data_IF_468500475170
#
_entry.id   IF_468500475170
#
_cell.length_a   1.000
_cell.length_b   1.000
_cell.length_c   1.000
_cell.angle_alpha   90.00
_cell.angle_beta   90.00
_cell.angle_gamma   90.00
#
_symmetry.space_group_name_H-M   'P 1'
#
loop_
_entity.id
_entity.type
_entity.pdbx_description
1 polymer ?
#
# COMPACT_ATOMS: atom_id res chain seq x y z
N UNK A 1 -0.13 20.21 3.17
CA UNK A 1 -0.52 19.68 4.12
C UNK A 1 -1.78 18.98 3.52
N UNK A 2 -2.33 17.39 3.90
CA UNK A 2 -3.59 17.34 3.42
C UNK A 2 -4.54 17.18 4.19
N UNK A 3 -5.78 17.63 4.01
CA UNK A 3 -7.41 17.74 4.28
C UNK A 3 -8.01 17.13 4.08
N UNK A 4 -9.63 17.52 4.66
CA UNK A 4 -10.57 15.98 4.04
C UNK A 4 -10.89 16.49 2.91
N UNK A 5 -10.54 17.94 2.51
CA UNK A 5 -11.35 18.45 0.70
C UNK A 5 -10.37 18.49 -0.32
N UNK A 6 -8.79 17.54 0.23
CA UNK A 6 -8.12 17.81 -0.45
C UNK A 6 -7.95 16.80 -1.38
N UNK A 7 -7.76 16.65 -2.77
CA UNK A 7 -8.20 15.77 -4.09
C UNK A 7 -7.20 14.90 -4.19
N UNK A 8 -7.55 13.46 -4.74
CA UNK A 8 -6.59 12.51 -4.97
C UNK A 8 -5.85 12.98 -5.86
N UNK A 9 -6.25 13.88 -6.68
CA UNK A 9 -5.47 14.54 -8.07
C UNK A 9 -4.04 15.16 -7.47
N UNK A 10 -3.98 15.71 -6.74
CA UNK A 10 -3.25 17.10 -6.09
C UNK A 10 -2.83 16.11 -5.01
N UNK A 11 -3.00 15.47 -3.88
CA UNK A 11 -2.77 14.55 -2.77
C UNK A 11 -1.77 13.58 -3.55
N UNK A 12 -2.27 12.61 -4.20
CA UNK A 12 -2.02 11.49 -4.70
C UNK A 12 -2.92 10.33 -3.54
N UNK A 13 -3.46 8.93 -4.12
CA UNK A 13 -4.23 8.13 -3.37
C UNK A 13 -3.99 7.56 -2.16
N UNK A 14 -2.14 7.60 -2.01
CA UNK A 14 -1.84 6.46 -0.87
C UNK A 14 -1.88 7.48 0.53
N UNK A 15 -1.42 9.06 0.32
CA UNK A 15 -0.80 9.65 0.65
C UNK A 15 -2.39 10.27 1.67
N UNK A 16 -3.63 10.77 0.54
CA UNK A 16 -5.00 10.51 0.83
C UNK A 16 -5.60 9.29 1.55
N UNK A 17 -5.29 8.33 1.87
CA UNK A 17 -5.62 7.11 2.29
C UNK A 17 -5.09 6.79 3.66
N UNK A 18 -3.72 7.10 3.54
CA UNK A 18 -3.01 7.28 4.90
C UNK A 18 -3.48 8.46 5.90
N UNK A 19 -4.47 9.60 5.03
CA UNK A 19 -4.31 10.66 6.15
C UNK A 19 -5.90 10.28 6.80
N UNK A 20 -6.81 9.54 5.62
CA UNK A 20 -8.18 9.16 6.09
C UNK A 20 -8.29 8.11 7.42
N UNK A 21 -7.41 7.07 7.34
CA UNK A 21 -7.21 5.56 7.79
C UNK A 21 -6.97 5.78 8.92
N UNK A 22 -5.76 6.92 9.51
CA UNK A 22 -5.25 7.50 10.69
C UNK A 22 -5.51 7.97 11.48
N UNK A 23 -6.14 9.26 10.90
CA UNK A 23 -6.51 10.85 11.32
C UNK A 23 -4.80 11.36 11.28
N UNK A 24 -3.96 10.75 11.59
CA UNK A 24 -2.66 11.99 11.52
C UNK A 24 -2.31 12.70 10.43
N UNK A 25 -2.07 14.02 11.02
CA UNK A 25 -1.68 14.79 10.04
C UNK A 25 -0.54 14.42 8.88
N UNK A 26 -0.98 14.64 7.53
CA UNK A 26 -0.08 14.13 6.44
C UNK A 26 0.29 14.98 5.35
N UNK A 27 1.83 14.90 5.02
CA UNK A 27 2.14 16.22 3.84
C UNK A 27 2.85 15.66 3.07
N UNK A 28 2.70 16.02 2.00
CA UNK A 28 3.02 15.68 0.69
C UNK A 28 4.11 16.56 0.11
N UNK A 29 5.25 16.21 -0.88
CA UNK A 29 5.87 17.57 -1.37
C UNK A 29 7.25 16.80 -2.29
N UNK A 30 7.58 17.95 -3.20
CA UNK A 30 8.72 17.14 -3.60
C UNK A 30 10.18 17.18 -2.98
N UNK A 31 10.01 18.39 -2.67
CA UNK A 31 11.12 18.28 -1.15
C UNK A 31 10.67 17.73 0.14
N UNK A 32 11.30 16.43 0.17
CA UNK A 32 10.54 16.10 1.71
C UNK A 32 10.96 16.88 3.07
N UNK A 33 11.89 17.52 3.03
CA UNK A 33 12.47 18.22 4.12
C UNK A 33 11.32 19.23 4.71
N UNK A 34 11.33 20.09 3.33
CA UNK A 34 10.42 21.45 3.51
C UNK A 34 9.04 20.94 3.81
N UNK A 35 8.50 19.78 2.93
CA UNK A 35 6.61 19.29 3.70
C UNK A 35 6.60 18.78 4.99
N UNK A 36 8.26 18.04 5.46
CA UNK A 36 7.99 17.95 7.31
C UNK A 36 7.91 19.14 7.80
N UNK A 37 9.06 20.26 7.78
CA UNK A 37 8.93 21.43 8.02
C UNK A 37 7.92 22.44 8.35
N UNK A 38 6.60 21.99 7.04
CA UNK A 38 5.61 23.04 6.79
C UNK A 38 4.51 22.07 7.99
N UNK A 39 5.09 20.60 8.02
CA UNK A 39 4.13 19.84 9.01
C UNK A 39 4.17 20.07 9.98
N UNK A 40 5.69 20.32 10.89
CA UNK A 40 6.25 20.42 11.91
C UNK A 40 5.65 22.39 12.44
N UNK A 41 5.94 22.56 11.30
CA UNK A 41 5.07 24.03 11.93
C UNK A 41 3.24 24.42 12.35
N UNK A 42 2.62 23.52 11.19
CA UNK A 42 1.41 23.57 11.65
C UNK A 42 1.17 22.39 12.88
N UNK A 43 1.63 21.65 13.39
CA UNK A 43 1.54 20.25 13.96
C UNK A 43 2.40 20.44 14.55
N UNK A 44 2.52 21.08 15.51
CA UNK A 44 4.24 21.40 16.74
C UNK A 44 3.91 20.45 17.95
N UNK A 45 2.35 19.26 18.01
CA UNK A 45 2.46 18.55 18.87
C UNK A 45 3.06 16.85 18.30
N UNK A 46 3.38 17.11 16.69
CA UNK A 46 4.37 15.95 16.27
C UNK A 46 5.79 15.86 17.04
N UNK A 47 6.17 14.66 17.30
CA UNK A 47 6.95 14.41 17.78
C UNK A 47 7.98 12.82 16.74
N UNK A 48 7.22 12.77 16.08
CA UNK A 48 7.65 11.40 15.39
C UNK A 48 7.16 11.73 13.62
N UNK A 49 7.95 11.68 12.59
CA UNK A 49 7.51 11.64 11.39
C UNK A 49 7.96 10.36 10.59
N UNK A 50 6.55 10.10 10.01
CA UNK A 50 7.63 8.83 9.54
C UNK A 50 7.40 9.04 7.87
N UNK A 51 8.64 8.80 6.80
CA UNK A 51 8.43 9.30 5.36
C UNK A 51 8.63 7.55 4.86
N UNK A 52 7.03 7.69 3.93
CA UNK A 52 7.00 6.91 3.21
C UNK A 52 8.02 6.80 1.73
N UNK A 53 8.67 5.68 1.27
CA UNK A 53 9.57 5.88 -0.08
C UNK A 53 10.62 6.29 0.62
N UNK A 54 10.83 6.69 2.02
CA UNK A 54 12.24 7.74 2.26
C UNK A 54 13.75 7.44 1.62
N UNK A 55 13.86 6.09 1.77
CA UNK A 55 15.56 5.85 1.59
C UNK A 55 16.05 6.27 0.34
N UNK A 56 16.08 6.66 -0.37
CA UNK A 56 16.93 7.33 -1.46
C UNK A 56 16.42 8.99 -0.73
N UNK A 57 16.15 9.40 -0.20
CA UNK A 57 15.59 11.45 0.37
C UNK A 57 16.88 11.21 1.25
N UNK A 58 18.26 11.96 0.57
CA UNK A 58 19.38 11.90 1.27
C UNK A 58 19.01 13.28 1.70
N UNK A 59 18.22 13.87 1.78
CA UNK A 59 18.25 15.29 2.24
C UNK A 59 17.95 15.70 3.25
N UNK A 60 17.02 14.38 3.26
CA UNK A 60 16.07 13.94 4.95
C UNK A 60 17.09 13.46 6.09
N UNK A 61 17.12 14.22 6.88
CA UNK A 61 17.90 13.31 7.88
C UNK A 61 17.06 12.19 8.54
N UNK A 62 17.47 11.07 9.30
CA UNK A 62 16.65 9.82 9.92
C UNK A 62 17.53 9.19 10.63
N UNK A 63 16.32 9.35 11.70
CA UNK A 63 17.28 8.35 12.92
C UNK A 63 17.04 6.84 13.17
N UNK A 64 16.44 6.17 12.70
CA UNK A 64 15.74 5.18 11.72
C UNK A 64 15.41 5.25 10.61
N UNK A 65 15.79 3.61 9.91
CA UNK A 65 15.68 3.41 8.39
C UNK A 65 15.26 1.88 8.33
N UNK A 66 13.87 1.96 7.84
CA UNK A 66 13.25 0.42 7.68
C UNK A 66 13.16 0.22 6.18
N UNK A 67 14.19 -1.73 5.74
CA UNK A 67 13.46 -1.36 4.10
C UNK A 67 12.44 -2.37 4.18
N UNK A 68 11.11 -2.19 3.38
CA UNK A 68 10.46 -3.03 2.96
C UNK A 68 10.49 -3.85 1.72
N UNK A 69 10.70 -5.22 1.46
CA UNK A 69 11.07 -6.06 0.85
C UNK A 69 9.68 -7.01 0.71
N UNK A 70 9.47 -6.88 -1.00
CA UNK A 70 8.10 -7.80 -1.57
C UNK A 70 8.52 -9.29 -1.81
N UNK A 71 7.42 -8.93 -2.63
CA UNK A 71 7.19 -10.54 -2.66
C UNK A 71 8.45 -11.25 -4.14
N UNK A 72 8.90 -10.28 -4.69
CA UNK A 72 10.13 -10.13 -5.90
C UNK A 72 11.02 -9.97 -4.62
N UNK A 73 11.13 -9.68 -3.61
CA UNK A 73 12.82 -10.27 -3.48
C UNK A 73 13.96 -8.61 -4.01
N UNK A 74 15.04 -9.17 -4.01
CA UNK A 74 15.71 -8.34 -4.58
C UNK A 74 15.83 -8.53 -6.31
N UNK A 75 14.79 -9.20 -7.26
CA UNK A 75 14.91 -10.02 -8.13
C UNK A 75 16.95 -10.27 -8.46
N UNK A 76 17.54 -10.13 -9.35
CA UNK A 76 18.52 -10.56 -10.00
C UNK A 76 19.54 -10.02 -9.48
N UNK A 77 19.36 -8.55 -8.06
CA UNK A 77 20.68 -8.37 -7.49
C UNK A 77 21.50 -7.49 -7.82
N UNK A 78 20.45 -6.91 -9.42
CA UNK A 78 21.66 -5.64 -9.33
C UNK A 78 21.08 -4.18 -9.78
N UNK A 79 21.49 -3.47 -9.86
CA UNK A 79 21.20 -1.91 -9.91
C UNK A 79 21.10 -1.39 -11.16
N UNK A 80 20.03 -0.99 -11.24
CA UNK A 80 19.53 0.08 -12.23
C UNK A 80 20.89 0.49 -13.35
N UNK A 81 21.12 0.03 -14.78
CA UNK A 81 20.11 -0.47 -15.42
C UNK A 81 20.08 -1.94 -15.81
N UNK A 82 21.09 -2.59 -15.31
CA UNK A 82 21.31 -4.02 -15.45
C UNK A 82 20.12 -5.09 -14.58
N UNK A 83 19.46 -4.34 -13.28
CA UNK A 83 18.10 -4.51 -12.18
C UNK A 83 17.40 -4.00 -11.78
N UNK A 84 16.36 -4.55 -11.10
CA UNK A 84 15.55 -3.66 -10.56
C UNK A 84 15.92 -2.63 -9.46
N UNK A 85 17.32 -2.82 -8.94
CA UNK A 85 17.72 -2.05 -7.99
C UNK A 85 18.19 -0.41 -8.25
N UNK A 86 17.68 0.30 -7.00
CA UNK A 86 18.10 1.85 -7.26
C UNK A 86 19.69 1.82 -6.14
N UNK A 87 19.58 1.01 -5.44
CA UNK A 87 20.54 0.53 -4.60
C UNK A 87 21.25 -0.44 -4.63
N UNK A 88 22.39 -1.30 -3.66
CA UNK A 88 23.06 -2.23 -3.86
C UNK A 88 22.62 -3.24 -3.13
N UNK A 89 22.42 -4.55 -2.74
CA UNK A 89 21.71 -5.12 -1.49
C UNK A 89 22.41 -5.03 -0.50
N UNK A 90 23.67 -4.71 -0.22
CA UNK A 90 24.86 -4.09 0.83
C UNK A 90 24.07 -2.93 1.67
N UNK A 91 23.43 -2.14 0.88
CA UNK A 91 22.53 -1.27 1.28
C UNK A 91 21.72 -1.61 2.81
N UNK A 92 21.19 -3.28 2.53
CA UNK A 92 20.13 -3.86 3.40
C UNK A 92 20.87 -4.09 4.63
N UNK A 93 22.49 -3.89 4.97
CA UNK A 93 23.53 -4.22 6.86
C UNK A 93 23.35 -2.78 7.06
N UNK A 94 23.26 -1.19 6.30
CA UNK A 94 23.19 -0.71 6.77
C UNK A 94 22.24 0.49 7.49
N UNK A 95 20.60 -0.35 6.98
CA UNK A 95 19.45 -0.17 7.91
C UNK A 95 19.38 -0.52 8.96
N UNK A 96 18.05 -0.04 9.79
CA UNK A 96 17.63 -0.46 11.25
C UNK A 96 17.26 -1.88 11.73
N UNK A 97 16.19 -2.05 10.37
CA UNK A 97 15.60 -2.95 10.26
C UNK A 97 14.96 -3.74 8.66
N UNK A 98 14.73 -5.02 8.50
CA UNK A 98 13.90 -5.43 7.29
C UNK A 98 12.67 -6.18 7.56
N UNK A 99 11.68 -5.27 6.65
CA UNK A 99 10.31 -5.95 6.70
C UNK A 99 10.20 -6.83 5.42
N UNK A 100 10.25 -8.10 5.62
CA UNK A 100 9.41 -9.01 4.58
C UNK A 100 8.60 -9.48 4.50
N UNK A 101 7.56 -8.60 3.35
CA UNK A 101 6.67 -8.74 2.88
C UNK A 101 5.63 -10.41 2.14
N UNK A 102 6.37 -11.28 2.35
CA UNK A 102 6.57 -12.54 1.79
C UNK A 102 6.78 -13.75 2.81
N UNK A 103 6.24 -14.45 2.10
CA UNK A 103 6.31 -15.89 2.93
C UNK A 103 7.57 -16.53 2.81
N UNK A 104 8.40 -15.79 1.65
CA UNK A 104 9.96 -16.14 1.33
C UNK A 104 10.95 -16.16 2.04
N UNK A 105 11.41 -16.27 3.82
CA UNK A 105 12.63 -15.17 4.34
C UNK A 105 13.75 -15.25 3.58
N UNK A 106 14.39 -16.35 2.50
CA UNK A 106 15.74 -16.87 2.29
C UNK A 106 16.02 -15.37 0.98
N UNK A 107 14.79 -15.06 0.59
CA UNK A 107 15.42 -13.84 -0.44
C UNK A 107 16.36 -12.78 -0.15
N UNK A 108 16.38 -12.28 1.42
CA UNK A 108 17.41 -11.28 1.62
C UNK A 108 18.34 -11.97 2.31
N UNK A 109 19.92 -11.40 2.19
CA UNK A 109 21.20 -11.83 3.05
C UNK A 109 21.16 -11.01 3.50
N UNK A 110 21.21 -10.88 4.79
CA UNK A 110 21.79 -9.36 5.83
C UNK A 110 21.55 -9.97 7.12
N UNK A 111 22.67 -9.10 8.15
CA UNK A 111 22.39 -9.38 9.48
C UNK A 111 21.57 -8.31 9.73
N UNK A 112 21.39 -7.61 9.39
CA UNK A 112 20.17 -6.68 9.68
C UNK A 112 19.06 -7.29 10.18
N UNK A 113 18.73 -6.92 11.11
CA UNK A 113 16.84 -7.88 11.71
C UNK A 113 16.16 -7.53 10.90
N UNK A 114 14.85 -8.86 10.92
CA UNK A 114 14.12 -8.97 10.09
C UNK A 114 12.55 -9.19 10.84
N UNK A 115 11.81 -8.89 10.20
CA UNK A 115 10.84 -9.01 10.64
C UNK A 115 9.61 -9.04 9.63
N UNK A 116 8.66 -10.15 9.67
CA UNK A 116 7.76 -10.79 8.97
C UNK A 116 6.77 -9.97 8.73
N UNK A 117 6.00 -9.78 7.66
CA UNK A 117 4.77 -8.94 7.50
C UNK A 117 3.87 -9.88 6.67
N UNK A 118 2.51 -10.07 6.91
CA UNK A 118 1.24 -10.33 6.10
C UNK A 118 0.44 -9.37 5.53
N UNK A 119 -0.29 -9.53 4.54
CA UNK A 119 -1.10 -8.46 4.48
C UNK A 119 -2.15 -9.56 4.34
N UNK A 120 -3.24 -8.58 4.68
CA UNK A 120 -4.80 -9.15 5.37
C UNK A 120 -5.70 -8.22 4.96
N UNK A 121 -7.44 -8.43 4.61
CA UNK A 121 -8.29 -7.46 4.67
C UNK A 121 -8.34 -7.40 5.58
N UNK A 122 -8.66 -5.54 5.89
CA UNK A 122 -9.40 -5.07 6.92
C UNK A 122 -10.88 -4.89 6.56
N UNK A 123 -11.60 -4.32 7.59
CA UNK A 123 -12.96 -4.29 7.18
C UNK A 123 -13.51 -3.78 5.97
N UNK A 124 -14.33 -4.74 4.82
CA UNK A 124 -14.47 -4.34 3.72
C UNK A 124 -16.23 -3.35 4.20
N UNK A 125 -15.87 -2.13 3.73
CA UNK A 125 -16.91 -1.02 3.65
C UNK A 125 -17.44 -1.10 2.04
N UNK A 126 -19.26 -1.01 2.39
CA UNK A 126 -20.18 -1.00 1.81
C UNK A 126 -20.04 0.50 1.38
N UNK A 127 -19.79 1.03 -0.23
CA UNK A 127 -19.64 2.20 -0.31
C UNK A 127 -20.80 3.24 -0.56
N UNK A 128 -22.14 2.08 -0.77
CA UNK A 128 -23.48 3.10 -0.80
C UNK A 128 -24.33 3.65 0.43
N UNK A 129 -23.23 2.67 1.71
CA UNK A 129 -24.18 3.01 3.03
C UNK A 129 -23.54 3.54 3.80
N UNK A 130 -22.09 3.20 3.88
CA UNK A 130 -20.74 2.77 5.00
C UNK A 130 -20.75 1.77 5.83
N UNK A 131 -21.77 0.72 5.30
CA UNK A 131 -21.85 -0.43 6.32
C UNK A 131 -20.19 -1.19 6.14
N UNK A 132 -19.82 -1.32 7.45
CA UNK A 132 -18.74 -2.16 7.16
C UNK A 132 -18.82 -4.00 7.46
N UNK A 133 -18.39 -5.01 7.15
CA UNK A 133 -18.63 -6.33 7.76
C UNK A 133 -16.94 -6.47 7.46
N UNK A 134 -16.34 -7.82 8.22
CA UNK A 134 -15.53 -8.78 7.93
C UNK A 134 -15.33 -9.33 6.57
N UNK A 135 -14.50 -9.36 5.87
CA UNK A 135 -14.57 -10.37 4.98
C UNK A 135 -14.85 -11.43 4.94
N UNK A 136 -15.23 -12.73 5.59
CA UNK A 136 -15.43 -13.89 6.16
C UNK A 136 -16.83 -13.40 5.84
N UNK A 137 -17.68 -12.65 7.08
CA UNK A 137 -19.08 -12.53 6.78
C UNK A 137 -19.49 -12.18 5.71
N UNK A 138 -18.92 -10.99 5.03
CA UNK A 138 -19.11 -10.95 3.23
C UNK A 138 -19.37 -12.53 2.13
N UNK A 139 -17.90 -12.90 2.74
CA UNK A 139 -18.20 -14.59 1.67
C UNK A 139 -19.22 -15.30 2.49
N UNK A 140 -19.88 -15.47 3.77
CA UNK A 140 -20.63 -16.01 4.33
C UNK A 140 -22.41 -15.72 3.61
N UNK A 141 -22.41 -14.50 3.75
CA UNK A 141 -23.67 -14.06 2.76
C UNK A 141 -23.44 -13.79 1.24
N UNK A 142 -22.67 -13.95 0.42
CA UNK A 142 -22.12 -14.66 -0.97
C UNK A 142 -22.78 -15.68 -1.18
N UNK A 143 -22.87 -16.35 -0.09
CA UNK A 143 -23.23 -17.85 -0.40
C UNK A 143 -24.41 -18.45 0.06
N UNK A 144 -24.99 -17.98 0.98
CA UNK A 144 -25.99 -17.81 1.71
C UNK A 144 -27.20 -16.94 0.32
N UNK A 145 -26.69 -15.69 0.23
CA UNK A 145 -28.02 -15.47 -1.25
C UNK A 145 -27.55 -16.29 -2.16
N UNK A 146 -26.44 -17.36 -2.60
CA UNK A 146 -26.06 -17.62 -3.92
C UNK A 146 -25.97 -16.15 -4.80
N UNK A 147 -24.75 -15.55 -4.55
CA UNK A 147 -24.90 -14.05 -4.85
C UNK A 147 -23.49 -14.58 -6.35
N UNK A 148 -23.24 -13.91 -7.40
CA UNK A 148 -22.51 -13.96 -8.38
C UNK A 148 -21.52 -12.53 -8.26
N UNK A 149 -19.89 -13.11 -7.33
CA UNK A 149 -19.95 -11.31 -7.73
C UNK A 149 -18.37 -11.33 -7.82
N UNK A 150 -18.06 -9.72 -8.67
CA UNK A 150 -17.14 -9.16 -9.54
C UNK A 150 -16.24 -8.63 -8.45
N UNK A 151 -15.14 -9.13 -8.96
CA UNK A 151 -14.16 -8.60 -7.78
C UNK A 151 -13.19 -7.96 -8.67
N UNK A 152 -12.99 -6.33 -8.68
CA UNK A 152 -12.64 -5.55 -9.64
C UNK A 152 -11.24 -5.25 -8.57
N UNK A 153 -10.37 -4.58 -9.56
CA UNK A 153 -8.91 -3.95 -8.87
C UNK A 153 -8.23 -3.29 -9.75
N UNK A 154 -7.81 -1.96 -9.77
CA UNK A 154 -6.64 -0.86 -10.00
C UNK A 154 -5.56 -0.75 -9.42
N UNK A 155 -4.92 -1.96 -9.07
CA UNK A 155 -3.37 -1.40 -8.47
C UNK A 155 -2.41 -2.35 -9.18
N UNK A 156 -1.17 -2.41 -9.44
CA UNK A 156 -0.16 -2.63 -9.72
C UNK A 156 -0.06 -4.39 -9.85
N UNK A 157 -0.76 -5.12 -8.84
CA UNK A 157 -0.45 -6.61 -8.79
C UNK A 157 -1.65 -6.92 -8.74
N UNK A 158 -2.88 -7.10 -9.15
CA UNK A 158 -4.37 -7.18 -9.17
C UNK A 158 -4.35 -8.72 -8.87
N UNK A 159 -3.50 -9.51 -9.36
CA UNK A 159 -3.68 -11.31 -8.84
C UNK A 159 -3.46 -11.70 -7.65
N UNK A 160 -2.50 -10.83 -6.92
CA UNK A 160 -2.26 -11.09 -5.48
C UNK A 160 -3.34 -11.10 -4.66
N UNK A 161 -4.46 -9.80 -5.10
CA UNK A 161 -5.58 -9.09 -4.64
C UNK A 161 -6.39 -10.40 -4.43
N UNK A 162 -7.11 -10.62 -6.06
CA UNK A 162 -7.85 -11.76 -6.46
C UNK A 162 -7.61 -13.10 -5.72
N UNK A 163 -5.85 -13.47 -5.13
CA UNK A 163 -5.89 -14.56 -5.13
C UNK A 163 -6.00 -14.75 -3.29
N UNK A 164 -6.00 -13.40 -2.84
CA UNK A 164 -6.67 -13.13 -1.00
C UNK A 164 -7.90 -13.55 -0.99
N UNK A 165 -8.71 -12.75 -2.33
CA UNK A 165 -10.47 -12.87 -2.41
C UNK A 165 -10.63 -14.29 -2.34
N UNK A 166 -10.37 -15.25 -3.08
CA UNK A 166 -10.23 -16.67 -3.41
C UNK A 166 -9.99 -17.52 -2.31
N UNK A 167 -9.06 -16.87 -1.22
CA UNK A 167 -8.39 -17.82 -0.30
C UNK A 167 -9.45 -17.46 1.31
N UNK A 168 -11.22 -16.50 1.12
CA UNK A 168 -11.91 -16.61 1.78
C UNK A 168 -13.15 -17.02 1.61
N UNK A 169 -12.84 -18.20 0.44
CA UNK A 169 -13.75 -18.75 -0.15
C UNK A 169 -15.01 -18.14 -1.55
N UNK A 170 -14.43 -16.77 -2.00
CA UNK A 170 -15.22 -16.01 -2.71
C UNK A 170 -14.72 -15.94 -4.40
N UNK A 171 -16.02 -16.62 -4.42
CA UNK A 171 -15.25 -17.00 -6.32
C UNK A 171 -16.50 -16.77 -7.04
N UNK A 172 -15.86 -15.60 -8.46
CA UNK A 172 -16.59 -14.90 -9.14
C UNK A 172 -15.81 -14.55 -10.65
N UNK A 173 -16.32 -13.55 -11.13
CA UNK A 173 -15.40 -12.94 -11.94
C UNK A 173 -14.22 -11.85 -11.71
N UNK A 174 -13.73 -11.71 -12.01
CA UNK A 174 -12.26 -10.70 -12.04
C UNK A 174 -12.26 -9.51 -12.89
N UNK A 175 -12.09 -8.21 -12.38
CA UNK A 175 -11.67 -7.53 -13.61
C UNK A 175 -10.31 -6.74 -12.97
N UNK A 176 -9.70 -6.84 -14.58
CA UNK A 176 -7.94 -6.01 -13.98
C UNK A 176 -8.38 -4.73 -14.89
N UNK A 177 -8.37 -3.71 -13.59
CA UNK A 177 -8.03 -2.08 -14.24
C UNK A 177 -6.87 -2.26 -13.99
N UNK A 178 -6.99 -0.80 -14.73
CA UNK A 178 -5.02 0.03 -15.05
C UNK A 178 -4.57 0.17 -13.28
N UNK A 179 -3.33 0.09 -13.45
CA UNK A 179 -2.89 0.72 -12.22
C UNK A 179 -3.45 2.27 -11.90
N UNK A 180 -4.02 2.89 -10.38
CA UNK A 180 -4.33 4.46 -10.63
C UNK A 180 -5.46 4.24 -11.14
N UNK A 181 -6.32 3.50 -11.68
CA UNK A 181 -7.54 3.37 -12.64
C UNK A 181 -8.48 4.88 -12.42
N UNK A 182 -8.65 5.56 -13.13
CA UNK A 182 -9.17 6.78 -12.80
C UNK A 182 -10.77 6.29 -13.07
N UNK A 183 -11.68 6.13 -12.58
CA UNK A 183 -13.33 5.66 -11.85
C UNK A 183 -13.76 6.69 -12.49
N UNK A 184 -13.23 8.49 -13.42
CA UNK A 184 -14.32 9.07 -14.16
C UNK A 184 -15.26 8.55 -14.79
N UNK A 185 -14.98 7.35 -15.85
CA UNK A 185 -16.20 6.18 -16.51
C UNK A 185 -16.22 4.72 -15.53
N UNK A 186 -17.36 4.66 -15.61
CA UNK A 186 -17.85 3.57 -14.87
C UNK A 186 -17.45 2.27 -15.31
N UNK A 187 -16.72 1.61 -14.97
CA UNK A 187 -16.51 0.76 -15.32
C UNK A 187 -17.48 -0.73 -15.39
N UNK A 188 -18.15 -0.78 -14.71
CA UNK A 188 -19.32 -1.49 -14.42
C UNK A 188 -20.96 -1.44 -14.91
N UNK A 189 -20.61 -0.44 -16.16
CA UNK A 189 -21.79 -0.01 -16.86
C UNK A 189 -22.58 -0.98 -17.54
N UNK A 190 -21.86 -1.86 -18.43
CA UNK A 190 -22.25 -2.80 -19.27
C UNK A 190 -22.33 -4.14 -18.61
N UNK A 191 -22.22 -4.32 -17.26
CA UNK A 191 -21.42 -5.48 -16.81
C UNK A 191 -23.22 -6.14 -15.48
N UNK A 192 -24.35 -5.73 -16.06
CA UNK A 192 -25.79 -6.04 -15.72
C UNK A 192 -26.12 -7.62 -16.01
N UNK A 193 -25.43 -8.73 -15.47
CA UNK A 193 -25.86 -10.17 -15.10
C UNK A 193 -25.37 -10.58 -14.16
#
# INVERSE_FOLDING_TARGET
LINEETPAAEAGDEPLLIARETGVPVAVGRARFEAGRALLEAHPEVDLIVSDDGLQHAALARDVEIAVVGARGLGNGWVLPAGPLREPPSRLDTVDAIVLNTSNEAVVESRTPRFAASSCFGACTQLATGRTALIDELADRIHAEKLKPLSAAGIAAPGRFFAMIRAHDIEGAELELGDHFDFAENPFANRTE
#
